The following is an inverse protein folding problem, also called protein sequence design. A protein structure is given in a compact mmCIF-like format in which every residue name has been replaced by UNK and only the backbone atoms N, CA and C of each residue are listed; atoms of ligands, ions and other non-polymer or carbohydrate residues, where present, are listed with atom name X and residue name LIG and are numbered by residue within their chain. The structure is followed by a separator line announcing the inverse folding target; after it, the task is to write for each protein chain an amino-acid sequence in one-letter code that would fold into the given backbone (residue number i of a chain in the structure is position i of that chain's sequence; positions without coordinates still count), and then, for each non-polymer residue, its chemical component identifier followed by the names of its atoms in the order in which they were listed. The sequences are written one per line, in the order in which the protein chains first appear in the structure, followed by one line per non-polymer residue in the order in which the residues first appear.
data_IF_259278822758
#
_entry.id   IF_259278822758
#
_cell.length_a   1.000
_cell.length_b   1.000
_cell.length_c   1.000
_cell.angle_alpha   90.00
_cell.angle_beta   90.00
_cell.angle_gamma   90.00
#
_symmetry.space_group_name_H-M   'P 1'
#
loop_
_entity.id
_entity.type
_entity.pdbx_description
1 polymer ?
#
# COMPACT_ATOMS: atom_id res chain seq x y z
N UNK A 1 9.34 -13.51 -13.24
CA UNK A 1 8.37 -13.97 -12.58
C UNK A 1 8.07 -12.43 -11.63
N UNK A 2 6.73 -11.93 -12.02
CA UNK A 2 6.44 -10.78 -10.76
C UNK A 2 6.13 -11.13 -9.69
N UNK A 3 7.11 -11.94 -8.68
CA UNK A 3 6.55 -12.18 -7.05
C UNK A 3 5.26 -11.93 -6.92
N UNK A 4 5.11 -9.96 -6.92
CA UNK A 4 3.79 -9.21 -6.30
C UNK A 4 2.69 -10.08 -7.09
N UNK A 5 2.71 -10.45 -8.15
CA UNK A 5 1.36 -11.00 -8.83
C UNK A 5 1.12 -12.10 -8.89
N UNK A 6 2.19 -12.87 -8.02
CA UNK A 6 1.89 -14.46 -7.08
C UNK A 6 1.24 -13.77 -5.99
N UNK A 7 1.17 -12.81 -5.40
CA UNK A 7 0.78 -12.16 -3.85
C UNK A 7 -0.47 -12.09 -3.83
N UNK A 8 -0.81 -11.06 -5.08
CA UNK A 8 -2.38 -10.89 -4.98
C UNK A 8 -3.68 -11.43 -4.95
N UNK A 9 -3.52 -12.76 -5.35
CA UNK A 9 -4.65 -13.57 -4.50
C UNK A 9 -4.48 -14.23 -3.59
N UNK A 10 -3.87 -14.04 -2.46
CA UNK A 10 -3.48 -14.75 -1.24
C UNK A 10 -3.60 -13.36 -0.07
N UNK A 11 -3.65 -12.34 -1.29
CA UNK A 11 -3.50 -10.91 -0.56
C UNK A 11 -4.95 -10.70 -0.58
N UNK A 12 -5.74 -11.09 -1.60
CA UNK A 12 -7.16 -10.58 -1.65
C UNK A 12 -7.65 -11.43 -0.76
N UNK A 13 -7.60 -12.67 -0.20
CA UNK A 13 -8.37 -13.25 0.57
C UNK A 13 -8.23 -13.06 1.88
N UNK A 14 -7.38 -11.89 2.25
CA UNK A 14 -7.07 -11.47 3.73
C UNK A 14 -8.55 -10.42 4.29
N UNK A 15 -9.03 -11.30 5.60
CA UNK A 15 -10.37 -10.34 6.10
C UNK A 15 -9.57 -9.21 6.51
N UNK A 16 -9.83 -7.93 6.26
CA UNK A 16 -9.30 -6.63 6.65
C UNK A 16 -8.75 -5.93 5.15
N UNK A 17 -7.77 -6.69 4.49
CA UNK A 17 -7.89 -6.29 3.01
C UNK A 17 -8.67 -5.34 2.02
N UNK A 18 -8.37 -4.18 1.60
CA UNK A 18 -9.18 -2.68 1.01
C UNK A 18 -9.09 -2.53 -0.15
N UNK A 19 -7.14 -2.68 -0.26
CA UNK A 19 -7.14 -2.61 -1.59
C UNK A 19 -5.67 -2.88 -2.10
N UNK A 20 -4.61 -2.71 -3.11
CA UNK A 20 -3.53 -2.73 -3.50
C UNK A 20 -3.48 -2.70 -4.45
N UNK A 21 -2.46 -1.19 -4.76
CA UNK A 21 -1.88 -0.41 -6.12
C UNK A 21 -0.14 -0.01 -6.19
N UNK A 22 0.20 -0.41 -6.85
CA UNK A 22 1.61 -0.11 -7.10
C UNK A 22 1.74 1.33 -8.62
N UNK A 23 2.93 1.88 -7.97
CA UNK A 23 3.35 2.97 -8.89
C UNK A 23 4.54 2.86 -9.06
N UNK A 24 5.27 3.40 -10.26
CA UNK A 24 6.51 3.94 -10.19
C UNK A 24 7.27 4.63 -10.33
N UNK A 25 7.81 5.69 -10.15
CA UNK A 25 8.61 6.60 -9.78
C UNK A 25 8.76 6.96 -10.97
N UNK A 26 8.06 8.19 -11.55
CA UNK A 26 8.17 9.02 -12.66
C UNK A 26 9.76 8.87 -13.41
N UNK A 27 10.63 9.84 -12.22
CA UNK A 27 12.31 10.36 -12.44
C UNK A 27 12.85 9.16 -11.73
N UNK A 28 12.50 7.76 -12.28
CA UNK A 28 13.64 6.63 -11.51
C UNK A 28 12.90 5.30 -11.79
N UNK A 29 12.74 4.53 -12.93
CA UNK A 29 11.33 3.44 -12.95
C UNK A 29 12.21 2.42 -12.48
N UNK A 30 13.46 2.36 -12.18
CA UNK A 30 13.91 1.13 -10.87
C UNK A 30 13.37 1.29 -9.64
N UNK A 31 12.66 2.47 -9.46
CA UNK A 31 12.34 2.59 -7.71
C UNK A 31 10.63 2.11 -8.09
N UNK A 32 10.13 1.15 -7.14
CA UNK A 32 8.52 0.81 -7.37
C UNK A 32 7.88 0.59 -5.80
N UNK A 33 7.10 1.22 -5.37
CA UNK A 33 5.84 1.65 -4.09
C UNK A 33 4.96 0.34 -4.25
N UNK A 34 4.99 -0.23 -3.35
CA UNK A 34 4.07 -0.80 -3.22
C UNK A 34 2.92 -0.34 -2.36
N UNK A 35 1.81 0.02 -2.35
CA UNK A 35 0.80 0.31 -1.51
C UNK A 35 -0.33 -0.07 -1.29
N UNK A 36 -0.67 -0.58 -0.06
CA UNK A 36 -1.79 -1.66 0.73
C UNK A 36 -2.10 -1.18 1.23
N UNK A 37 -3.94 -1.06 1.04
CA UNK A 37 -4.84 -0.43 2.19
C UNK A 37 -5.70 -1.87 3.40
N UNK A 38 -5.29 -1.37 4.54
CA UNK A 38 -5.97 -2.94 5.20
C UNK A 38 -7.20 -1.87 6.39
N UNK A 39 -7.86 -2.76 6.67
CA UNK A 39 -9.14 -2.05 7.92
C UNK A 39 -8.27 -1.78 8.93
N UNK A 40 -7.38 -2.34 9.27
CA UNK A 40 -6.81 -2.67 10.63
C UNK A 40 -5.58 -3.17 10.54
N UNK A 41 -4.73 -3.00 11.99
CA UNK A 41 -3.51 -3.42 12.40
C UNK A 41 -3.40 -5.44 11.84
N UNK A 42 -4.75 -5.68 12.61
CA UNK A 42 -4.64 -7.18 12.38
C UNK A 42 -4.57 -7.59 11.41
N UNK A 43 -5.21 -6.93 9.98
CA UNK A 43 -5.27 -7.73 8.98
C UNK A 43 -4.32 -7.18 8.78
N UNK A 44 -2.98 -6.51 8.86
CA UNK A 44 -1.71 -6.32 8.53
C UNK A 44 -0.95 -7.66 9.60
N UNK A 45 -1.29 -7.64 10.16
CA UNK A 45 -0.48 -8.62 11.05
C UNK A 45 -0.86 -10.28 10.31
N UNK A 46 -1.79 -10.56 9.95
CA UNK A 46 -2.43 -11.55 9.28
C UNK A 46 -2.16 -11.66 7.86
N UNK A 47 -1.55 -10.49 7.19
CA UNK A 47 -0.72 -10.34 5.99
C UNK A 47 0.26 -11.12 5.93
N UNK A 48 1.04 -10.70 7.48
CA UNK A 48 2.54 -10.84 7.35
C UNK A 48 2.97 -11.84 7.90
N UNK A 49 2.34 -12.80 8.18
CA UNK A 49 2.09 -13.89 9.19
C UNK A 49 2.42 -15.06 7.60
N UNK A 50 1.39 -15.04 6.19
CA UNK A 50 1.71 -15.62 5.57
C UNK A 50 2.89 -16.29 4.89
N UNK A 51 3.30 -17.81 4.61
CA UNK A 51 4.73 -17.79 4.55
C UNK A 51 5.07 -17.32 2.73
N UNK A 52 4.07 -17.24 2.36
CA UNK A 52 4.02 -16.39 0.48
C UNK A 52 4.64 -15.24 0.83
N UNK A 53 4.17 -14.48 1.76
CA UNK A 53 4.33 -13.27 2.11
C UNK A 53 6.02 -13.13 2.37
N UNK A 54 5.88 -13.86 3.88
CA UNK A 54 7.58 -13.76 4.56
C UNK A 54 8.41 -14.32 3.36
N UNK A 55 8.65 -15.02 2.26
CA UNK A 55 9.32 -15.83 1.24
C UNK A 55 9.36 -14.51 0.46
N UNK A 56 8.43 -13.48 -0.05
CA UNK A 56 8.25 -12.34 -0.81
C UNK A 56 9.59 -11.24 -0.38
N UNK A 57 8.58 -11.10 0.70
CA UNK A 57 9.84 -10.03 1.67
C UNK A 57 11.38 -10.27 1.94
N UNK A 58 11.73 -11.62 2.18
CA UNK A 58 12.78 -12.13 2.21
C UNK A 58 13.61 -11.92 0.99
N UNK A 59 13.11 -12.53 -0.28
CA UNK A 59 13.57 -12.44 -1.61
C UNK A 59 13.98 -10.76 -2.08
N UNK A 60 12.69 -9.94 -1.50
CA UNK A 60 12.57 -8.66 -1.52
C UNK A 60 13.94 -7.76 -1.09
N UNK A 61 14.65 -8.56 0.19
CA UNK A 61 15.56 -8.08 0.71
C UNK A 61 16.93 -8.12 0.55
N UNK A 62 17.08 -9.75 -0.17
CA UNK A 62 18.47 -9.95 -0.16
C UNK A 62 18.59 -9.97 -2.09
N UNK A 63 18.05 -10.37 -2.69
CA UNK A 63 18.23 -10.46 -4.21
C UNK A 63 17.81 -9.58 -5.52
N UNK A 64 16.37 -9.22 -4.51
CA UNK A 64 15.59 -8.34 -5.49
C UNK A 64 15.68 -6.43 -5.72
N UNK A 65 16.07 -6.21 -4.55
CA UNK A 65 16.60 -4.81 -4.32
C UNK A 65 17.49 -4.37 -4.20
N UNK A 66 18.28 -3.52 -4.90
CA UNK A 66 19.11 -2.66 -4.06
C UNK A 66 18.75 -2.03 -2.90
N UNK A 67 17.37 -1.34 -2.51
CA UNK A 67 17.27 -0.51 -1.23
C UNK A 67 15.69 -1.36 -1.00
N UNK A 68 15.42 -1.52 0.16
CA UNK A 68 14.08 -2.58 0.82
C UNK A 68 13.65 -1.75 1.79
N UNK A 69 12.31 -0.77 1.67
CA UNK A 69 11.75 -0.08 3.02
C UNK A 69 9.96 -0.64 3.29
N UNK A 70 10.02 -0.81 3.92
CA UNK A 70 8.26 -1.00 4.58
C UNK A 70 8.37 0.06 5.66
N UNK A 71 6.92 0.85 5.25
CA UNK A 71 6.45 1.69 6.04
C UNK A 71 5.23 1.04 6.68
N UNK A 72 4.55 1.21 8.11
CA UNK A 72 3.32 1.22 8.26
C UNK A 72 2.44 2.42 9.06
N UNK A 73 1.40 3.03 8.78
CA UNK A 73 1.07 4.46 9.09
C UNK A 73 -0.67 3.97 9.03
N UNK A 74 -1.22 5.17 9.49
CA UNK A 74 -2.77 5.04 9.62
C UNK A 74 -3.32 6.17 9.19
N UNK A 75 -4.06 5.98 8.10
CA UNK A 75 -4.95 7.28 7.46
C UNK A 75 -5.26 8.19 8.62
N UNK A 76 -5.58 8.83 8.48
CA UNK A 76 -5.77 9.84 9.47
C UNK A 76 -7.22 10.72 8.71
N UNK A 77 -7.46 10.66 7.88
CA UNK A 77 -8.36 11.49 6.72
C UNK A 77 -7.70 10.65 5.45
N UNK A 78 -9.25 10.35 5.02
CA UNK A 78 -9.26 10.10 3.84
C UNK A 78 -10.38 10.76 2.65
N UNK A 79 -10.32 11.56 1.44
CA UNK A 79 -10.95 12.19 1.41
C UNK A 79 -10.44 12.81 -0.49
N UNK A 80 -10.98 12.90 -1.57
CA UNK A 80 -11.13 12.75 -2.64
C UNK A 80 -11.78 14.20 -3.29
N UNK A 81 -11.58 14.40 -4.39
CA UNK A 81 -12.93 15.28 -5.47
C UNK A 81 -14.00 15.53 -5.24
N UNK A 82 -14.71 14.11 -4.87
CA UNK A 82 -16.02 14.09 -4.95
C UNK A 82 -16.06 13.82 -3.32
N UNK A 83 -15.71 12.62 -2.43
CA UNK A 83 -15.98 12.26 -1.34
C UNK A 83 -15.49 13.28 -0.15
N UNK A 84 -16.03 14.20 0.11
CA UNK A 84 -15.42 15.38 1.11
C UNK A 84 -15.89 15.01 2.19
N UNK A 85 -16.16 14.25 3.15
CA UNK A 85 -16.86 13.85 4.32
C UNK A 85 -15.73 14.09 5.60
N UNK A 86 -14.13 13.80 5.30
CA UNK A 86 -13.21 14.00 6.02
C UNK A 86 -11.99 15.42 5.83
N UNK A 87 -12.97 16.17 5.22
CA UNK A 87 -11.96 17.44 4.50
C UNK A 87 -11.91 18.10 6.03
N UNK A 88 -10.86 18.96 6.22
CA UNK A 88 -11.01 19.93 7.43
C UNK A 88 -11.44 21.17 6.95
N UNK A 89 -11.89 21.60 8.12
CA UNK A 89 -13.15 22.87 8.20
C UNK A 89 -12.10 24.06 7.79
N UNK A 90 -11.01 23.93 8.08
CA UNK A 90 -10.25 25.42 7.36
C UNK A 90 -9.46 25.13 5.71
N UNK A 91 -9.97 24.08 5.10
CA UNK A 91 -9.81 24.12 4.14
C UNK A 91 -10.58 24.64 2.50
N UNK A 92 -11.47 25.19 3.13
CA UNK A 92 -12.34 26.08 2.05
C UNK A 92 -12.20 27.31 1.74
N UNK A 93 -10.66 27.05 1.36
CA UNK A 93 -10.18 28.51 1.02
C UNK A 93 -9.42 28.59 -0.29
N UNK A 94 -9.59 29.10 -1.44
CA UNK A 94 -9.25 28.29 -2.75
C UNK A 94 -10.19 27.53 -3.66
N UNK A 95 -11.38 27.77 -4.38
CA UNK A 95 -11.21 28.89 -5.34
C UNK A 95 -11.77 28.16 -6.66
N UNK A 96 -13.07 28.74 -7.11
CA UNK A 96 -13.38 27.85 -8.23
C UNK A 96 -12.89 28.65 -9.55
N UNK A 97 -12.18 27.97 -10.55
CA UNK A 97 -11.64 28.53 -11.81
C UNK A 97 -11.47 27.54 -12.86
#
# INVERSE_FOLDING_TARGET
MDIAAQLRPRLEEIDGFVSIERFQRLSDPAKVLSLSFFRDEEAVARWRRLDAHRAAQRAGRTELFAGYRLRIAHVVRDYGMHDREQVPPYSRAGGSG
#
